data_IF_943911997130
#
_entry.id   IF_943911997130
#
_cell.length_a   1.000
_cell.length_b   1.000
_cell.length_c   1.000
_cell.angle_alpha   90.00
_cell.angle_beta   90.00
_cell.angle_gamma   90.00
#
_symmetry.space_group_name_H-M   'P 1'
#
loop_
_entity.id
_entity.type
_entity.pdbx_description
1 polymer ?
#
# COMPACT_ATOMS: atom_id res chain seq x y z
N UNK A 1 38.80 17.36 20.48
CA UNK A 1 39.00 16.69 19.78
C UNK A 1 38.09 15.44 19.20
N UNK A 2 39.06 14.01 20.08
CA UNK A 2 37.86 12.77 19.90
C UNK A 2 36.29 12.92 20.11
N UNK A 3 36.06 13.61 21.32
CA UNK A 3 34.62 13.39 21.78
C UNK A 3 33.61 14.35 20.63
N UNK A 4 33.98 15.07 20.24
CA UNK A 4 33.35 15.63 18.98
C UNK A 4 33.18 14.69 17.96
N UNK A 5 34.03 13.97 17.41
CA UNK A 5 33.97 13.25 16.51
C UNK A 5 33.04 12.16 17.03
N UNK A 6 33.38 12.03 18.17
CA UNK A 6 32.20 10.55 18.12
C UNK A 6 30.60 11.23 18.32
N UNK A 7 30.40 12.14 19.29
CA UNK A 7 29.65 12.67 19.02
C UNK A 7 28.70 13.04 17.88
N UNK A 8 29.45 13.37 16.42
CA UNK A 8 28.93 13.52 15.64
C UNK A 8 28.60 12.22 14.16
N UNK A 9 29.57 11.01 15.07
CA UNK A 9 29.38 9.88 14.30
C UNK A 9 28.03 9.48 14.84
N UNK A 10 27.73 9.59 16.24
CA UNK A 10 26.90 8.77 17.18
C UNK A 10 25.22 9.39 16.71
N UNK A 11 25.51 10.81 16.35
CA UNK A 11 24.49 11.69 15.54
C UNK A 11 24.26 11.09 14.40
N UNK A 12 24.84 10.92 13.36
CA UNK A 12 24.67 9.86 12.13
C UNK A 12 24.12 8.85 12.07
N UNK A 13 24.76 8.18 12.89
CA UNK A 13 24.23 6.31 13.40
C UNK A 13 22.47 6.75 13.81
N UNK A 14 22.30 7.64 14.59
CA UNK A 14 21.22 7.83 15.34
C UNK A 14 20.07 8.38 14.31
N UNK A 15 20.51 9.39 13.20
CA UNK A 15 19.74 9.83 11.85
C UNK A 15 19.14 8.58 11.27
N UNK A 16 19.89 7.95 11.14
CA UNK A 16 19.38 6.80 10.65
C UNK A 16 18.77 5.68 10.81
N UNK A 17 18.86 5.20 11.97
CA UNK A 17 17.45 4.23 12.90
C UNK A 17 16.57 5.17 13.21
N UNK A 18 16.28 6.83 13.61
CA UNK A 18 14.84 7.48 13.13
C UNK A 18 14.13 7.34 12.07
N UNK A 19 14.74 6.50 10.97
CA UNK A 19 14.45 6.27 9.66
C UNK A 19 13.50 5.30 9.16
N UNK A 20 14.02 4.56 9.97
CA UNK A 20 13.93 2.69 9.86
C UNK A 20 12.36 2.11 10.45
N UNK A 21 11.61 2.99 10.84
CA UNK A 21 9.80 2.23 11.16
C UNK A 21 9.43 3.15 10.41
N UNK A 22 8.99 3.06 9.40
CA UNK A 22 7.69 3.36 8.53
C UNK A 22 6.48 2.16 8.56
N UNK A 23 5.47 2.25 9.26
CA UNK A 23 4.29 1.75 9.57
C UNK A 23 3.72 0.91 8.30
N UNK A 24 4.18 2.20 6.85
CA UNK A 24 3.29 2.21 6.09
C UNK A 24 3.93 1.17 4.63
N UNK A 25 5.55 1.13 5.14
CA UNK A 25 6.06 0.30 4.41
C UNK A 25 5.82 -1.06 4.96
N UNK A 26 5.27 -2.18 3.68
CA UNK A 26 5.58 -3.64 4.36
C UNK A 26 5.88 -4.25 3.52
N UNK A 27 6.91 -5.62 3.36
CA UNK A 27 7.35 -6.33 2.59
C UNK A 27 6.45 -7.56 2.41
N UNK A 28 6.29 -7.99 0.95
CA UNK A 28 5.41 -9.40 0.78
C UNK A 28 6.14 -9.99 0.17
N UNK A 29 5.48 -11.61 -0.14
CA UNK A 29 6.48 -11.90 -1.16
C UNK A 29 6.70 -11.90 -2.17
N UNK A 30 5.64 -11.01 -2.77
CA UNK A 30 6.03 -10.32 -4.45
C UNK A 30 6.89 -9.40 -4.83
N UNK A 31 7.20 -8.77 -3.27
CA UNK A 31 7.47 -7.29 -3.38
C UNK A 31 7.44 -6.56 -2.32
N UNK A 32 8.08 -5.05 -2.33
CA UNK A 32 7.67 -4.15 -1.34
C UNK A 32 6.24 -3.55 -1.42
N UNK A 33 5.46 -2.95 -0.73
CA UNK A 33 4.45 -2.42 -0.77
C UNK A 33 4.53 -0.89 -0.05
N UNK A 34 3.96 0.42 -0.32
CA UNK A 34 3.35 1.09 0.13
C UNK A 34 2.00 2.03 0.72
N UNK A 35 1.77 1.61 1.87
CA UNK A 35 0.55 2.27 2.16
C UNK A 35 0.31 3.81 2.71
N UNK A 36 -0.47 3.85 3.17
CA UNK A 36 -1.12 5.23 3.60
C UNK A 36 -2.12 5.18 5.13
N UNK A 37 -1.71 6.45 5.94
CA UNK A 37 -2.56 6.69 7.23
C UNK A 37 -3.78 7.17 6.91
N UNK A 38 -4.80 6.62 7.23
CA UNK A 38 -6.12 7.43 7.56
C UNK A 38 -6.81 7.42 8.54
N UNK A 39 -8.11 8.04 8.72
CA UNK A 39 -8.87 7.91 10.01
C UNK A 39 -10.49 7.37 9.94
N UNK A 40 -10.43 6.52 10.63
CA UNK A 40 -11.93 6.27 10.66
C UNK A 40 -12.68 7.08 11.12
N UNK A 41 -14.35 7.00 11.04
CA UNK A 41 -15.40 7.99 11.58
C UNK A 41 -14.93 8.53 12.73
N UNK A 42 -14.96 8.18 13.70
CA UNK A 42 -14.53 8.18 14.89
C UNK A 42 -13.17 8.79 15.20
N UNK A 43 -12.41 8.98 14.53
CA UNK A 43 -11.28 9.44 14.54
C UNK A 43 -10.13 8.39 14.80
N UNK A 44 -10.02 7.57 15.06
CA UNK A 44 -9.13 5.75 14.90
C UNK A 44 -8.01 6.42 14.00
N UNK A 45 -6.78 5.81 13.64
CA UNK A 45 -5.45 5.96 12.93
C UNK A 45 -5.53 4.72 12.66
N UNK A 46 -5.44 4.46 11.39
CA UNK A 46 -5.39 3.02 10.84
C UNK A 46 -4.77 3.28 9.19
N UNK A 47 -3.88 2.21 9.34
CA UNK A 47 -2.98 1.61 7.60
C UNK A 47 -3.84 1.68 6.86
N UNK A 48 -4.08 1.59 5.60
CA UNK A 48 -4.44 1.37 4.84
C UNK A 48 -3.87 0.89 3.31
N UNK A 49 -3.75 -0.15 2.94
CA UNK A 49 -2.78 -0.77 1.83
C UNK A 49 -4.08 -1.22 0.72
N UNK A 50 -4.35 -0.40 -0.27
CA UNK A 50 -5.19 -0.72 -1.28
C UNK A 50 -4.70 -0.86 -2.89
N UNK A 51 -5.44 -1.20 -3.80
CA UNK A 51 -5.30 -1.82 -5.25
C UNK A 51 -3.65 -2.82 -5.18
N UNK A 52 -3.48 -3.68 -3.58
CA UNK A 52 -2.37 -5.16 -3.99
C UNK A 52 -2.99 -6.02 -5.32
N UNK A 53 -2.34 -6.41 -6.03
CA UNK A 53 -2.27 -7.50 -7.05
C UNK A 53 -1.81 -9.04 -6.45
N UNK A 54 -3.35 -9.65 -5.64
CA UNK A 54 -3.39 -10.50 -5.46
C UNK A 54 -3.49 -11.53 -6.39
N UNK A 55 -3.48 -11.41 -8.00
CA UNK A 55 -3.49 -12.32 -8.79
C UNK A 55 -3.21 -11.59 -10.43
N UNK A 56 -2.96 -12.09 -11.61
CA UNK A 56 -2.38 -11.32 -12.47
C UNK A 56 -4.17 -11.10 -13.18
N UNK A 57 -4.77 -10.05 -13.88
CA UNK A 57 -5.16 -9.21 -14.17
C UNK A 57 -6.22 -10.44 -15.59
N UNK A 58 -7.39 -10.80 -15.40
CA UNK A 58 -7.81 -11.52 -16.11
C UNK A 58 -8.14 -10.50 -17.76
N UNK A 59 -8.00 -10.57 -17.93
CA UNK A 59 -7.35 -9.28 -19.86
C UNK A 59 -7.23 -10.33 -20.27
N UNK A 60 -7.44 -10.49 -21.79
CA UNK A 60 -7.07 -11.38 -23.06
C UNK A 60 -7.71 -12.63 -22.93
N UNK A 61 -6.57 -13.84 -23.44
CA UNK A 61 -6.98 -15.07 -22.68
C UNK A 61 -7.32 -15.87 -21.80
N UNK A 62 -6.99 -14.88 -21.07
CA UNK A 62 -7.29 -15.19 -19.46
C UNK A 62 -8.68 -15.00 -18.14
N UNK A 63 -9.42 -14.54 -19.34
CA UNK A 63 -10.52 -13.93 -19.06
C UNK A 63 -11.38 -15.30 -19.38
N UNK A 64 -12.71 -14.98 -18.12
CA UNK A 64 -13.12 -16.21 -17.81
C UNK A 64 -12.41 -18.11 -17.29
N UNK A 65 -11.00 -17.62 -17.45
CA UNK A 65 -9.95 -18.42 -16.61
C UNK A 65 -9.92 -18.42 -14.82
N UNK A 66 -9.26 -19.26 -14.42
CA UNK A 66 -8.65 -19.62 -12.75
C UNK A 66 -7.51 -18.20 -12.52
N UNK A 67 -7.84 -17.57 -11.83
CA UNK A 67 -6.61 -16.44 -11.41
C UNK A 67 -5.31 -17.48 -11.55
N UNK A 68 -4.31 -16.81 -11.72
CA UNK A 68 -2.94 -17.09 -12.09
C UNK A 68 -2.56 -15.87 -10.51
N UNK A 69 -1.11 -16.58 -10.28
CA UNK A 69 -0.29 -15.92 -9.37
C UNK A 69 0.41 -14.67 -9.84
N UNK A 70 -0.05 -13.64 -9.01
CA UNK A 70 0.47 -12.09 -9.58
C UNK A 70 2.27 -12.20 -9.98
N UNK A 71 2.61 -11.15 -10.89
CA UNK A 71 3.74 -11.35 -11.18
C UNK A 71 4.66 -10.42 -10.00
N UNK A 72 5.73 -10.54 -9.48
CA UNK A 72 6.93 -9.92 -8.85
C UNK A 72 6.89 -8.33 -9.29
N UNK A 73 7.10 -7.62 -8.43
CA UNK A 73 7.50 -6.02 -8.82
C UNK A 73 8.61 -5.76 -8.22
N UNK A 74 9.26 -5.11 -9.08
CA UNK A 74 10.73 -4.05 -8.92
C UNK A 74 10.39 -3.04 -7.51
N UNK A 75 11.20 -2.47 -6.91
CA UNK A 75 11.22 -1.31 -6.10
C UNK A 75 9.67 -1.59 -5.13
N UNK A 76 9.07 -0.02 -4.61
CA UNK A 76 8.15 -0.08 -3.63
C UNK A 76 7.11 0.07 -4.87
N UNK A 77 5.79 -0.52 -4.52
CA UNK A 77 4.45 -0.38 -5.32
C UNK A 77 3.95 0.62 -4.36
N UNK A 78 3.13 1.41 -4.84
CA UNK A 78 2.30 2.52 -4.37
C UNK A 78 0.86 1.81 -4.07
N UNK A 79 0.50 1.59 -3.11
CA UNK A 79 -1.25 1.20 -2.89
C UNK A 79 -1.76 2.40 -1.92
N UNK A 80 -1.55 3.57 -2.28
CA UNK A 80 -2.22 4.11 -1.72
C UNK A 80 -3.88 4.64 -2.46
N UNK A 81 -4.05 4.24 -3.40
CA UNK A 81 -5.03 4.38 -3.98
C UNK A 81 -6.38 3.10 -4.09
N UNK A 82 -7.73 4.18 -4.05
CA UNK A 82 -8.56 2.64 -4.31
C UNK A 82 -9.47 3.00 -5.67
N UNK A 83 -9.11 2.66 -6.71
CA UNK A 83 -9.76 2.98 -7.68
C UNK A 83 -10.29 2.28 -8.80
N UNK A 84 -9.87 0.70 -8.21
CA UNK A 84 -9.83 -0.14 -9.51
C UNK A 84 -11.03 -1.17 -9.11
N UNK A 85 -12.31 -1.06 -9.95
CA UNK A 85 -13.40 -1.95 -9.73
C UNK A 85 -13.55 -2.38 -10.63
N UNK A 86 -14.28 -3.85 -10.56
CA UNK A 86 -14.76 -4.82 -11.78
C UNK A 86 -15.50 -3.84 -12.39
N UNK A 87 -15.77 -4.88 -13.43
CA UNK A 87 -17.03 -3.93 -14.68
C UNK A 87 -18.37 -4.51 -14.10
N UNK A 88 -18.87 -3.63 -13.96
CA UNK A 88 -20.40 -3.54 -13.60
C UNK A 88 -21.51 -2.72 -14.99
N UNK A 89 -22.49 -3.75 -15.24
CA UNK A 89 -23.66 -2.30 -15.21
C UNK A 89 -23.73 -1.54 -14.77
N UNK A 90 -24.28 -0.22 -15.28
CA UNK A 90 -24.48 0.90 -14.62
C UNK A 90 -25.50 0.21 -13.25
N UNK A 91 -24.70 0.86 -12.11
CA UNK A 91 -25.82 0.62 -11.00
C UNK A 91 -27.76 1.44 -11.22
N UNK A 92 -28.69 0.53 -10.85
CA UNK A 92 -29.87 1.40 -10.55
C UNK A 92 -29.08 1.90 -9.28
N UNK A 93 -29.49 3.20 -9.46
CA UNK A 93 -28.89 3.81 -8.29
C UNK A 93 -30.49 4.25 -7.60
N UNK A 94 -30.52 3.07 -6.36
CA UNK A 94 -30.98 3.17 -5.33
C UNK A 94 -31.29 4.83 -4.60
N UNK A 95 -32.28 4.87 -4.56
CA UNK A 95 -32.48 6.34 -3.89
C UNK A 95 -32.17 6.45 -2.32
N UNK A 96 -30.84 7.28 -1.86
CA UNK A 96 -30.34 7.01 -0.28
C UNK A 96 -29.10 6.11 0.16
N UNK A 97 -28.68 5.07 -1.08
CA UNK A 97 -27.67 4.41 -0.81
C UNK A 97 -25.87 5.53 -1.14
N UNK A 98 -25.52 5.67 -0.73
CA UNK A 98 -24.11 6.76 -0.56
C UNK A 98 -23.44 5.68 -1.35
N UNK A 99 -22.48 5.68 -2.40
CA UNK A 99 -21.55 5.01 -2.45
C UNK A 99 -20.61 5.03 -1.18
N UNK A 100 -20.23 4.51 -0.30
CA UNK A 100 -19.16 4.25 0.85
C UNK A 100 -17.69 3.21 0.21
N UNK A 101 -16.89 4.37 0.63
CA UNK A 101 -15.38 3.24 0.31
C UNK A 101 -15.34 2.34 0.86
#
# INVERSE_FOLDING_TARGET
ESKTLIVLLLCEISLSIAHANDPTLVSLPQGQIRGRTLHSPNGKVYYAFQEIPYATPPVEGLRFQTPREPPKWSGVLNTTKNTKICCKTDTVVIPGTRETE
#
